data_IF_129385227375
#
_entry.id   IF_129385227375
#
_cell.length_a   1.000
_cell.length_b   1.000
_cell.length_c   1.000
_cell.angle_alpha   90.00
_cell.angle_beta   90.00
_cell.angle_gamma   90.00
#
_symmetry.space_group_name_H-M   'P 1'
#
loop_
_entity.id
_entity.type
_entity.pdbx_description
1 polymer ?
#
# COMPACT_ATOMS: atom_id res chain seq x y z
N UNK A 1 0.12 -23.10 0.31
CA UNK A 1 -0.48 -23.95 1.06
C UNK A 1 -1.92 -22.98 1.31
N UNK A 2 -2.31 -22.22 1.21
CA UNK A 2 -3.65 -21.13 1.44
C UNK A 2 -4.87 -21.82 0.31
N UNK A 3 -5.19 -22.34 0.26
CA UNK A 3 -6.74 -22.68 -1.04
C UNK A 3 -7.75 -21.16 -1.17
N UNK A 4 -7.38 -20.69 -0.58
CA UNK A 4 -8.58 -19.46 -0.56
C UNK A 4 -7.84 -17.95 0.19
N UNK A 5 -8.26 -16.91 -0.66
CA UNK A 5 -8.03 -15.73 0.04
C UNK A 5 -9.07 -14.77 0.55
N UNK A 6 -9.10 -14.55 1.84
CA UNK A 6 -10.99 -13.85 2.20
C UNK A 6 -9.84 -12.52 2.56
N UNK A 7 -11.21 -11.05 2.37
CA UNK A 7 -10.48 -10.04 2.29
C UNK A 7 -11.78 -9.07 2.54
N UNK A 8 -11.87 -8.34 3.36
CA UNK A 8 -13.08 -7.57 3.47
C UNK A 8 -13.34 -6.44 2.54
N UNK A 9 -14.39 -6.47 1.71
CA UNK A 9 -14.73 -5.78 0.59
C UNK A 9 -16.15 -4.51 1.12
N UNK A 10 -16.22 -3.18 0.74
CA UNK A 10 -17.76 -2.23 0.57
C UNK A 10 -18.54 -3.10 -0.23
N UNK A 11 -18.07 -3.16 -1.18
CA UNK A 11 -19.17 -3.78 -2.23
C UNK A 11 -19.53 -5.06 -2.19
N UNK A 12 -18.46 -5.77 -1.81
CA UNK A 12 -18.89 -7.38 -1.68
C UNK A 12 -19.31 -7.74 -2.95
N UNK A 13 -19.04 -7.77 -4.30
CA UNK A 13 -19.85 -8.20 -5.06
C UNK A 13 -18.40 -8.65 -5.66
N UNK A 14 -18.37 -10.20 -6.07
CA UNK A 14 -17.67 -11.05 -6.33
C UNK A 14 -17.34 -10.87 -8.05
N UNK A 15 -18.48 -10.77 -8.43
CA UNK A 15 -18.78 -10.81 -9.98
C UNK A 15 -18.08 -9.48 -10.44
N UNK A 16 -18.51 -8.56 -9.65
CA UNK A 16 -17.96 -6.89 -10.58
C UNK A 16 -17.08 -6.73 -9.99
N UNK A 17 -15.93 -7.26 -9.12
CA UNK A 17 -14.87 -6.77 -8.30
C UNK A 17 -13.51 -7.78 -9.33
N UNK A 18 -14.45 -9.12 -9.74
CA UNK A 18 -13.82 -9.96 -10.65
C UNK A 18 -13.32 -9.35 -12.36
N UNK A 19 -14.63 -8.60 -12.59
CA UNK A 19 -14.72 -7.88 -13.88
C UNK A 19 -13.67 -6.68 -13.81
N UNK A 20 -13.22 -6.08 -13.23
CA UNK A 20 -12.50 -4.70 -12.61
C UNK A 20 -11.43 -5.45 -12.62
N UNK A 21 -11.18 -6.33 -11.86
CA UNK A 21 -9.97 -7.05 -12.18
C UNK A 21 -9.60 -7.33 -13.36
N UNK A 22 -10.18 -8.27 -14.22
CA UNK A 22 -9.92 -8.38 -15.42
C UNK A 22 -10.29 -7.13 -16.41
N UNK A 23 -10.15 -6.10 -16.16
CA UNK A 23 -10.29 -5.43 -16.99
C UNK A 23 -9.27 -4.17 -16.88
N UNK A 24 -8.63 -4.34 -15.69
CA UNK A 24 -7.16 -4.15 -15.11
C UNK A 24 -6.52 -4.51 -15.72
N UNK A 25 -6.45 -5.61 -16.08
CA UNK A 25 -5.73 -6.37 -16.53
C UNK A 25 -5.06 -6.72 -18.26
N UNK A 26 -6.63 -6.31 -19.01
CA UNK A 26 -6.39 -5.94 -19.99
C UNK A 26 -5.37 -4.88 -20.47
N UNK A 27 -5.37 -5.23 -22.16
CA UNK A 27 -4.33 -4.03 -23.03
C UNK A 27 -5.16 -2.74 -23.20
N UNK A 28 -6.56 -3.47 -23.35
CA UNK A 28 -6.90 -1.79 -24.04
C UNK A 28 -6.91 -0.75 -22.56
N UNK A 29 -7.38 -1.45 -21.17
CA UNK A 29 -7.04 -0.63 -19.90
C UNK A 29 -5.53 0.25 -20.10
N UNK A 30 -4.70 -0.85 -20.58
CA UNK A 30 -3.14 0.12 -20.40
C UNK A 30 -2.90 0.99 -21.36
N UNK A 31 -3.45 0.43 -22.73
CA UNK A 31 -3.51 1.58 -23.61
C UNK A 31 -4.37 2.88 -23.35
N UNK A 32 -5.94 2.79 -23.07
CA UNK A 32 -6.53 3.87 -22.48
C UNK A 32 -5.95 4.73 -21.43
N UNK A 33 -5.59 4.13 -20.70
CA UNK A 33 -4.45 4.48 -19.43
C UNK A 33 -3.22 5.55 -19.68
N UNK A 34 -2.76 5.23 -20.78
CA UNK A 34 -1.34 5.87 -21.15
C UNK A 34 -1.98 6.95 -21.77
N UNK A 35 -3.00 6.83 -22.69
CA UNK A 35 -3.36 7.80 -23.99
C UNK A 35 -4.39 9.06 -23.27
N UNK A 36 -4.82 8.57 -21.85
CA UNK A 36 -5.35 9.55 -20.94
C UNK A 36 -4.47 10.87 -20.36
N UNK A 37 -3.31 9.84 -19.69
CA UNK A 37 -1.86 10.64 -19.16
C UNK A 37 -1.19 11.22 -19.96
N UNK A 38 -1.25 10.93 -21.29
CA UNK A 38 -0.78 11.86 -22.43
C UNK A 38 -1.58 12.98 -22.57
N UNK A 39 -2.65 13.06 -22.55
CA UNK A 39 -4.05 13.96 -22.85
C UNK A 39 -4.06 14.74 -21.69
N UNK A 40 -3.90 14.22 -20.31
CA UNK A 40 -4.29 15.03 -19.41
C UNK A 40 -3.30 14.77 -18.62
N UNK A 41 -1.32 15.14 -18.42
CA UNK A 41 -1.18 15.02 -17.37
C UNK A 41 -0.93 15.44 -15.90
N UNK A 42 -1.80 16.66 -15.80
CA UNK A 42 -2.46 16.45 -14.74
C UNK A 42 -3.19 16.26 -13.43
N UNK A 43 -3.66 15.07 -13.91
CA UNK A 43 -4.65 14.18 -13.65
C UNK A 43 -3.97 12.62 -12.43
N UNK A 44 -4.28 12.82 -11.20
CA UNK A 44 -4.20 11.81 -10.61
C UNK A 44 -4.04 10.44 -11.00
N UNK A 45 -3.20 9.30 -11.20
CA UNK A 45 -3.24 8.11 -11.55
C UNK A 45 -5.16 6.98 -11.28
N UNK A 46 -5.27 7.55 -10.16
CA UNK A 46 -6.61 7.38 -9.18
C UNK A 46 -7.49 7.64 -9.84
N UNK A 47 -7.63 9.09 -10.53
CA UNK A 47 -8.80 10.07 -11.17
C UNK A 47 -8.26 9.13 -12.84
N UNK A 48 -7.08 8.60 -13.36
CA UNK A 48 -7.75 8.01 -14.91
C UNK A 48 -7.96 7.03 -14.76
N UNK A 49 -7.85 6.24 -13.52
CA UNK A 49 -7.70 4.60 -13.28
C UNK A 49 -9.46 4.50 -13.71
N UNK A 50 -10.21 5.75 -12.39
CA UNK A 50 -11.78 5.57 -12.49
C UNK A 50 -12.54 6.17 -13.98
N UNK A 51 -11.98 6.72 -14.66
CA UNK A 51 -12.68 7.14 -15.97
C UNK A 51 -12.12 5.74 -16.68
N UNK A 52 -11.09 5.74 -16.82
CA UNK A 52 -10.68 4.47 -17.38
C UNK A 52 -11.89 3.27 -17.76
N UNK A 53 -11.82 2.93 -15.85
CA UNK A 53 -12.82 2.02 -15.90
C UNK A 53 -14.17 1.90 -15.84
N UNK A 54 -14.41 3.42 -15.87
CA UNK A 54 -16.15 4.07 -16.29
C UNK A 54 -16.36 3.77 -17.31
N UNK A 55 -15.50 3.43 -18.53
CA UNK A 55 -15.72 3.62 -20.10
C UNK A 55 -15.35 1.09 -20.02
N UNK A 56 -14.57 1.00 -19.77
CA UNK A 56 -14.57 -0.25 -20.45
C UNK A 56 -15.06 -1.53 -19.12
N UNK A 57 -15.77 -0.69 -18.09
CA UNK A 57 -16.28 -2.38 -17.21
C UNK A 57 -17.90 -1.48 -16.64
N UNK A 58 -18.57 -2.31 -17.44
CA UNK A 58 -19.84 -2.59 -17.33
C UNK A 58 -20.79 -2.52 -15.68
N UNK A 59 -21.03 -1.58 -15.11
CA UNK A 59 -21.54 -2.02 -13.07
C UNK A 59 -20.47 -1.49 -12.80
N UNK A 60 -19.10 -0.61 -13.11
CA UNK A 60 -18.25 0.17 -12.47
C UNK A 60 -18.84 1.93 -11.95
N UNK A 61 -18.97 1.85 -11.01
CA UNK A 61 -19.24 3.38 -10.57
C UNK A 61 -18.27 3.72 -9.37
N UNK A 62 -17.71 5.00 -9.41
CA UNK A 62 -16.43 5.54 -8.77
C UNK A 62 -17.13 5.23 -7.22
N UNK A 63 -18.41 5.45 -6.56
CA UNK A 63 -19.28 5.90 -5.76
C UNK A 63 -18.91 4.08 -4.92
N UNK A 64 -19.55 3.31 -5.86
CA UNK A 64 -19.28 2.01 -5.35
C UNK A 64 -17.74 1.01 -5.05
N UNK A 65 -17.18 1.66 -6.35
CA UNK A 65 -15.77 0.95 -6.00
C UNK A 65 -14.50 1.12 -6.21
N UNK A 66 -14.86 2.85 -5.87
CA UNK A 66 -13.20 3.65 -5.27
C UNK A 66 -12.99 4.15 -3.60
N UNK A 67 -13.83 3.10 -3.09
CA UNK A 67 -13.28 2.54 -1.59
C UNK A 67 -12.30 2.06 -1.92
N UNK A 68 -11.22 2.28 -0.51
CA UNK A 68 -9.85 1.66 -0.45
C UNK A 68 -10.22 0.15 -0.55
N UNK A 69 -10.87 -0.41 0.17
CA UNK A 69 -11.17 -1.73 0.18
C UNK A 69 -11.41 -2.14 -0.82
N UNK A 70 -12.25 -1.84 -1.94
CA UNK A 70 -12.64 -2.52 -2.86
C UNK A 70 -11.42 -2.24 -4.15
N UNK A 71 -10.42 -1.60 -3.94
CA UNK A 71 -9.72 -1.26 -4.85
C UNK A 71 -8.68 -1.96 -4.42
N UNK A 72 -8.40 -2.49 -3.29
CA UNK A 72 -7.65 -3.41 -2.58
C UNK A 72 -8.05 -4.80 -3.03
N UNK A 73 -8.96 -4.79 -3.00
CA UNK A 73 -9.97 -5.99 -3.16
C UNK A 73 -10.11 -6.91 -4.77
N UNK A 74 -10.02 -6.37 -5.48
CA UNK A 74 -9.68 -6.41 -6.75
C UNK A 74 -8.19 -6.55 -7.30
N UNK A 75 -6.97 -5.56 -6.71
CA UNK A 75 -6.22 -6.12 -6.84
C UNK A 75 -5.76 -7.71 -6.14
N UNK A 76 -6.23 -8.17 -5.64
CA UNK A 76 -6.01 -9.26 -4.52
C UNK A 76 -6.41 -10.31 -5.56
N UNK A 77 -7.69 -10.19 -6.41
CA UNK A 77 -8.49 -10.91 -7.37
C UNK A 77 -7.37 -10.99 -8.14
N UNK A 78 -6.86 -9.79 -9.17
CA UNK A 78 -5.74 -9.81 -10.17
C UNK A 78 -4.53 -10.41 -9.80
N UNK A 79 -4.23 -10.54 -8.65
CA UNK A 79 -2.45 -11.01 -8.52
C UNK A 79 -2.93 -12.41 -8.15
N UNK A 80 -3.86 -12.85 -7.19
CA UNK A 80 -4.01 -14.19 -6.34
C UNK A 80 -4.02 -15.42 -7.70
N UNK A 81 -3.53 -16.45 -7.14
CA UNK A 81 -3.84 -18.02 -8.07
C UNK A 81 -4.84 -18.70 -7.03
N UNK A 82 -5.23 -18.26 -6.56
CA UNK A 82 -5.99 -18.96 -5.91
C UNK A 82 -7.69 -18.16 -5.32
N UNK A 83 -8.35 -19.00 -4.83
CA UNK A 83 -10.20 -18.22 -4.51
C UNK A 83 -10.04 -17.53 -3.53
N UNK A 84 -10.40 -16.10 -4.55
CA UNK A 84 -10.87 -15.18 -3.83
C UNK A 84 -12.07 -15.04 -3.40
N UNK A 85 -12.19 -14.77 -1.91
CA UNK A 85 -13.15 -14.28 -1.05
C UNK A 85 -13.64 -13.09 -0.57
N UNK A 86 -14.61 -12.11 -1.11
CA UNK A 86 -14.70 -10.86 -0.61
C UNK A 86 -15.88 -11.03 0.66
N UNK A 87 -15.98 -10.31 1.92
CA UNK A 87 -16.31 -10.44 2.94
C UNK A 87 -16.94 -8.96 3.24
N UNK A 88 -18.18 -8.99 3.10
CA UNK A 88 -18.78 -7.88 3.12
C UNK A 88 -18.51 -7.36 4.87
N UNK A 89 -18.13 -5.63 4.49
CA UNK A 89 -18.00 -5.42 5.65
C UNK A 89 -18.82 -4.94 6.95
N UNK A 90 -18.58 -4.65 7.56
CA UNK A 90 -19.73 -4.29 8.69
C UNK A 90 -19.67 -2.64 9.15
N UNK A 91 -20.35 -1.95 8.77
CA UNK A 91 -20.33 -0.49 9.09
C UNK A 91 -20.21 0.24 10.56
N UNK A 92 -20.53 -1.07 11.40
CA UNK A 92 -19.91 -0.64 13.11
C UNK A 92 -18.63 -1.49 13.62
N UNK A 93 -17.58 -1.13 12.55
CA UNK A 93 -16.47 -1.92 12.81
C UNK A 93 -15.56 -0.18 12.73
N UNK A 94 -14.85 -0.13 13.97
CA UNK A 94 -14.00 1.20 13.88
C UNK A 94 -12.91 1.11 12.69
N UNK A 95 -12.24 1.63 12.45
CA UNK A 95 -11.42 1.99 11.24
C UNK A 95 -9.83 2.01 12.25
N UNK A 96 -9.01 1.36 11.55
CA UNK A 96 -7.73 1.60 11.83
C UNK A 96 -7.26 3.04 12.19
N UNK A 97 -7.86 3.49 11.77
CA UNK A 97 -7.66 4.92 11.61
C UNK A 97 -7.82 6.42 13.28
N UNK A 98 -9.45 5.70 13.13
CA UNK A 98 -10.08 5.95 14.53
C UNK A 98 -9.52 5.47 15.83
N UNK A 99 -9.71 3.93 15.79
CA UNK A 99 -8.16 3.22 16.68
C UNK A 99 -7.08 3.80 17.37
N UNK A 100 -5.96 3.93 15.94
CA UNK A 100 -4.96 5.19 16.35
C UNK A 100 -5.17 6.48 16.78
N UNK A 101 -6.78 7.52 17.07
CA UNK A 101 -6.30 8.24 17.37
C UNK A 101 -6.73 8.01 19.29
N UNK A 102 -7.53 7.22 19.79
CA UNK A 102 -7.89 7.13 20.95
C UNK A 102 -6.90 6.82 21.65
N UNK A 103 -6.75 6.96 22.60
CA UNK A 103 -6.23 6.58 24.30
C UNK A 103 -6.19 4.92 24.03
N UNK A 104 -5.13 4.65 24.94
CA UNK A 104 -4.72 2.80 25.66
C UNK A 104 -6.21 2.52 25.95
N UNK A 105 -6.86 3.42 27.10
CA UNK A 105 -8.19 3.18 27.88
C UNK A 105 -9.26 3.16 26.88
N UNK A 106 -9.44 4.11 25.76
CA UNK A 106 -10.78 4.04 25.01
C UNK A 106 -10.65 3.27 23.84
N UNK A 107 -9.44 2.67 23.35
CA UNK A 107 -8.85 1.66 22.52
C UNK A 107 -9.23 0.16 22.86
N UNK A 108 -8.62 0.07 24.55
CA UNK A 108 -9.15 -1.65 25.07
C UNK A 108 -10.34 -2.26 25.26
N UNK A 109 -11.62 -1.80 24.76
CA UNK A 109 -12.33 -2.84 24.03
C UNK A 109 -12.62 -3.36 22.71
N UNK A 110 -11.81 -2.76 22.10
CA UNK A 110 -11.44 -3.16 20.73
C UNK A 110 -10.53 -3.95 20.30
N UNK A 111 -9.14 -3.97 20.75
CA UNK A 111 -8.05 -4.76 20.85
C UNK A 111 -7.97 -6.48 22.22
N UNK A 112 -7.21 -6.82 21.40
CA UNK A 112 -6.58 -8.26 22.16
C UNK A 112 -5.91 -7.59 23.44
N UNK A 113 -5.77 -8.27 24.53
CA UNK A 113 -5.75 -7.96 26.34
C UNK A 113 -4.07 -7.77 25.54
N UNK A 114 -3.24 -8.60 25.17
CA UNK A 114 -1.91 -8.76 25.17
C UNK A 114 -1.71 -7.16 23.96
N UNK A 115 -2.51 -6.63 22.94
CA UNK A 115 -2.00 -5.66 21.86
C UNK A 115 -2.32 -4.81 23.52
N UNK A 116 -3.19 -3.97 24.16
CA UNK A 116 -3.80 -3.37 24.72
C UNK A 116 -2.13 -3.39 25.88
N UNK A 117 -1.87 -3.93 26.37
CA UNK A 117 -0.77 -4.39 27.19
C UNK A 117 0.99 -3.47 26.57
N UNK A 118 1.02 -4.09 25.36
CA UNK A 118 1.96 -3.47 24.19
C UNK A 118 1.44 -1.89 24.06
N UNK A 119 0.67 -1.49 23.93
CA UNK A 119 -0.26 -0.06 23.27
C UNK A 119 0.19 1.21 24.92
N UNK A 120 -0.04 0.22 26.07
CA UNK A 120 0.17 0.82 27.15
C UNK A 120 2.34 0.88 27.73
N UNK A 121 2.76 -0.40 27.10
CA UNK A 121 4.30 -0.26 27.77
C UNK A 121 5.02 0.46 26.77
N UNK A 122 4.50 0.28 25.68
CA UNK A 122 5.36 0.61 24.27
C UNK A 122 5.32 2.31 24.18
N UNK A 123 6.38 2.93 23.66
CA UNK A 123 6.55 4.18 23.44
C UNK A 123 5.86 4.40 21.91
N UNK A 124 5.41 5.60 21.33
CA UNK A 124 4.20 5.20 19.84
C UNK A 124 5.49 5.87 18.95
N UNK A 125 5.91 5.23 17.57
CA UNK A 125 6.72 6.03 16.96
C UNK A 125 6.37 7.32 16.93
N UNK A 126 7.51 8.24 16.96
CA UNK A 126 7.55 9.73 16.98
C UNK A 126 7.44 10.21 15.24
N UNK A 127 6.79 10.01 14.31
CA UNK A 127 6.67 10.22 12.70
C UNK A 127 7.14 11.60 12.61
N UNK A 128 7.67 12.91 13.25
CA UNK A 128 8.22 13.99 13.50
C UNK A 128 9.26 13.92 13.30
N UNK A 129 9.96 12.79 14.18
CA UNK A 129 11.53 12.54 13.98
C UNK A 129 11.69 11.96 12.27
N UNK A 130 11.50 11.06 11.89
CA UNK A 130 11.36 10.70 10.40
C UNK A 130 11.00 11.58 9.65
N UNK A 131 10.20 12.77 9.94
CA UNK A 131 10.06 13.90 8.58
C UNK A 131 10.78 14.88 8.81
N UNK A 132 11.49 14.64 10.22
CA UNK A 132 13.16 15.69 9.97
C UNK A 132 14.33 15.14 9.59
N UNK A 133 14.11 13.98 9.41
CA UNK A 133 15.27 12.83 8.71
C UNK A 133 15.12 12.73 7.31
N UNK A 134 14.51 12.61 6.65
CA UNK A 134 13.59 13.41 5.60
C UNK A 134 14.05 14.51 4.50
N UNK A 135 13.57 15.41 5.63
CA UNK A 135 13.84 16.89 5.10
C UNK A 135 15.60 17.37 5.32
N UNK A 136 16.10 16.87 6.00
CA UNK A 136 17.47 17.06 6.08
C UNK A 136 17.98 15.79 4.63
N UNK A 137 17.54 14.88 4.43
CA UNK A 137 18.63 13.98 3.36
C UNK A 137 17.78 14.88 2.07
N UNK A 138 16.91 15.46 2.10
CA UNK A 138 16.83 16.33 0.68
C UNK A 138 17.16 17.21 0.58
N UNK A 139 17.54 17.96 1.52
CA UNK A 139 18.42 19.40 1.94
C UNK A 139 19.93 19.18 1.20
N UNK A 140 20.59 18.17 1.45
CA UNK A 140 22.05 17.49 1.56
C UNK A 140 22.06 16.61 0.58
N UNK A 141 21.35 15.76 -0.19
CA UNK A 141 21.48 14.87 -0.99
C UNK A 141 21.79 15.31 -2.12
N UNK A 142 22.77 14.73 -2.86
CA UNK A 142 23.19 14.78 -4.62
C UNK A 142 22.51 13.98 -5.43
N UNK A 143 21.82 12.91 -4.46
CA UNK A 143 21.70 11.83 -5.98
C UNK A 143 20.61 12.00 -6.90
N UNK A 144 20.77 11.99 -7.69
CA UNK A 144 19.84 11.10 -9.15
C UNK A 144 18.51 10.47 -8.34
N UNK A 145 17.65 11.24 -8.25
CA UNK A 145 16.03 10.80 -7.86
C UNK A 145 15.43 10.27 -9.14
N UNK A 146 15.97 9.50 -10.21
CA UNK A 146 14.96 9.02 -11.12
C UNK A 146 15.34 7.63 -11.63
N UNK A 147 16.69 7.10 -10.88
CA UNK A 147 16.73 5.85 -10.34
C UNK A 147 15.85 5.54 -9.26
N UNK A 148 14.90 6.21 -8.60
CA UNK A 148 14.81 5.89 -7.40
C UNK A 148 13.13 5.20 -7.53
N UNK A 149 12.70 4.33 -6.94
CA UNK A 149 11.39 4.12 -7.09
C UNK A 149 10.25 4.85 -6.57
N UNK A 150 8.95 5.23 -7.33
CA UNK A 150 8.23 6.51 -6.49
C UNK A 150 8.61 7.81 -7.14
N UNK A 151 10.06 7.96 -7.29
CA UNK A 151 10.58 9.55 -7.26
C UNK A 151 10.07 9.73 -8.68
N UNK A 152 10.23 8.83 -9.98
CA UNK A 152 10.65 9.10 -11.04
C UNK A 152 9.25 10.49 -11.96
N UNK A 153 9.70 11.36 -12.64
CA UNK A 153 8.89 12.36 -13.21
C UNK A 153 8.77 13.35 -12.76
N UNK A 154 9.93 13.66 -11.97
CA UNK A 154 10.17 14.84 -11.07
C UNK A 154 9.66 14.78 -10.22
N UNK A 155 9.34 13.78 -9.32
CA UNK A 155 8.96 14.41 -7.97
C UNK A 155 9.86 13.92 -6.66
N UNK A 156 11.20 13.64 -7.34
CA UNK A 156 12.70 13.70 -6.56
C UNK A 156 13.03 15.38 -6.55
N UNK A 157 12.89 15.83 -7.89
CA UNK A 157 13.52 17.79 -7.54
C UNK A 157 12.29 18.11 -7.36
N UNK A 158 10.96 17.83 -7.18
CA UNK A 158 10.16 18.38 -6.37
C UNK A 158 10.62 18.45 -4.79
N UNK A 159 10.89 17.13 -4.27
CA UNK A 159 11.00 17.07 -2.84
C UNK A 159 12.29 17.58 -2.44
N UNK A 160 13.29 17.91 -3.56
CA UNK A 160 14.47 18.42 -3.42
C UNK A 160 14.07 19.92 -2.79
N UNK A 161 13.24 20.39 -4.16
CA UNK A 161 13.75 21.76 -4.13
C UNK A 161 12.35 22.44 -3.15
N UNK A 162 10.92 21.74 -2.65
CA UNK A 162 10.63 21.86 -1.33
C UNK A 162 11.13 21.76 -0.20
N UNK A 163 12.54 20.68 0.20
CA UNK A 163 13.43 20.65 1.62
C UNK A 163 14.42 22.34 1.35
N UNK A 164 14.37 22.93 0.51
CA UNK A 164 15.60 23.87 0.51
C UNK A 164 14.73 25.39 1.20
N UNK A 165 12.82 25.01 0.70
CA UNK A 165 11.79 26.25 1.46
C UNK A 165 12.01 26.15 2.72
N UNK A 166 11.02 25.11 3.27
CA UNK A 166 10.85 24.91 4.72
C UNK A 166 10.72 23.47 5.31
N UNK A 167 11.10 23.12 6.56
CA UNK A 167 11.30 22.20 7.40
C UNK A 167 9.39 21.64 7.39
N UNK A 168 9.22 22.58 7.81
CA UNK A 168 7.58 22.53 8.66
C UNK A 168 6.80 22.28 7.53
N UNK A 169 6.58 22.92 6.60
CA UNK A 169 5.97 22.68 5.23
C UNK A 169 6.50 21.80 4.01
N UNK A 170 7.93 20.82 4.55
CA UNK A 170 8.52 19.95 3.26
C UNK A 170 7.38 19.39 2.46
N UNK A 171 6.50 18.39 3.11
CA UNK A 171 5.54 17.23 2.26
C UNK A 171 4.52 18.20 2.07
N UNK A 172 3.73 19.42 2.45
CA UNK A 172 2.83 20.04 1.83
C UNK A 172 3.52 20.84 0.77
N UNK A 173 4.49 21.28 0.72
CA UNK A 173 4.89 22.01 -0.75
C UNK A 173 5.35 20.92 -1.69
N UNK A 174 5.63 19.92 -1.33
CA UNK A 174 5.64 18.40 -2.34
C UNK A 174 4.39 18.06 -3.04
N UNK A 175 3.29 18.20 -2.24
CA UNK A 175 2.16 17.82 -2.65
C UNK A 175 1.06 18.25 -3.79
N UNK A 176 0.61 17.82 -4.83
CA UNK A 176 0.20 18.45 -5.84
C UNK A 176 -1.23 17.53 -6.16
N UNK A 177 -2.15 17.72 -7.14
CA UNK A 177 -3.38 16.97 -7.57
C UNK A 177 -2.72 15.71 -8.08
N UNK A 178 -1.33 15.24 -8.29
CA UNK A 178 -0.82 14.38 -8.91
C UNK A 178 -0.31 13.53 -7.97
N UNK A 179 0.25 14.20 -7.45
CA UNK A 179 1.31 13.10 -6.40
C UNK A 179 0.82 13.33 -5.19
N UNK A 180 0.16 12.65 -4.35
CA UNK A 180 -0.46 12.46 -2.93
C UNK A 180 -0.06 12.20 -1.72
N UNK A 181 0.03 12.62 -0.72
CA UNK A 181 0.89 12.58 0.50
C UNK A 181 1.17 11.36 0.85
N UNK A 182 0.30 10.49 0.30
CA UNK A 182 1.09 9.07 1.01
C UNK A 182 2.07 8.59 -0.07
N UNK A 183 1.76 9.33 -1.29
CA UNK A 183 2.79 8.84 -2.94
C UNK A 183 4.25 9.58 -2.26
N UNK A 184 4.28 10.85 -2.06
CA UNK A 184 5.11 11.53 -1.57
C UNK A 184 6.26 10.92 0.04
N UNK A 185 5.29 10.61 0.97
CA UNK A 185 5.95 10.47 2.29
C UNK A 185 6.35 8.99 1.74
N UNK A 186 6.43 7.90 1.06
CA UNK A 186 6.78 6.68 0.47
C UNK A 186 7.81 7.03 -0.50
N UNK A 187 7.99 8.04 -1.45
CA UNK A 187 8.83 8.32 -2.22
C UNK A 187 10.45 8.65 -1.46
N UNK A 188 9.72 9.47 -0.75
CA UNK A 188 10.70 10.33 0.01
C UNK A 188 12.02 9.06 1.06
N UNK A 189 10.81 8.12 1.70
CA UNK A 189 10.98 6.83 2.49
C UNK A 189 12.07 5.86 1.53
N UNK A 190 11.86 5.82 0.16
CA UNK A 190 12.52 4.90 -0.64
C UNK A 190 13.82 5.92 -1.62
N UNK A 191 13.61 7.31 -1.31
CA UNK A 191 14.94 7.78 -1.53
C UNK A 191 16.09 7.21 -0.15
N UNK A 192 15.61 7.56 0.69
CA UNK A 192 16.72 7.79 1.92
C UNK A 192 17.06 6.28 1.88
N UNK A 193 16.56 5.00 1.63
CA UNK A 193 17.15 3.80 1.70
C UNK A 193 17.41 3.30 0.55
N UNK A 194 17.44 4.29 -0.62
CA UNK A 194 18.14 3.64 -1.73
C UNK A 194 17.11 2.55 -2.86
N UNK A 195 16.00 2.63 -2.54
CA UNK A 195 14.92 1.49 -3.10
C UNK A 195 14.81 1.77 -4.52
N UNK A 196 15.53 0.64 -5.83
CA UNK A 196 14.84 1.16 -6.80
C UNK A 196 14.25 0.68 -7.44
N UNK A 197 13.28 0.87 -8.36
CA UNK A 197 12.32 0.40 -9.29
C UNK A 197 12.46 -1.43 -9.55
N UNK A 198 13.83 -1.80 -9.87
CA UNK A 198 13.79 -3.48 -9.92
C UNK A 198 13.66 -3.91 -8.49
N UNK A 199 13.99 -3.11 -7.40
CA UNK A 199 13.64 -4.15 -5.82
C UNK A 199 12.59 -4.06 -5.50
N UNK A 200 11.63 -3.08 -6.16
CA UNK A 200 9.70 -3.20 -6.13
C UNK A 200 9.71 -3.99 -6.73
N UNK A 201 10.04 -4.70 -8.39
CA UNK A 201 9.20 -5.29 -9.26
C UNK A 201 9.81 -6.88 -9.05
N UNK A 202 11.07 -7.11 -8.32
CA UNK A 202 11.44 -8.70 -8.02
C UNK A 202 10.54 -9.46 -6.93
N UNK A 203 10.22 -10.54 -7.70
CA UNK A 203 9.85 -11.15 -6.41
C UNK A 203 10.30 -11.75 -5.10
N UNK A 204 9.74 -11.75 -4.21
CA UNK A 204 10.11 -11.70 -2.91
C UNK A 204 11.21 -13.41 -2.31
N UNK A 205 12.28 -12.77 -2.21
CA UNK A 205 13.11 -14.11 -1.97
C UNK A 205 12.84 -14.98 -0.82
N UNK A 206 12.21 -14.56 0.21
CA UNK A 206 12.08 -14.99 1.29
C UNK A 206 9.98 -14.39 2.08
N UNK A 207 9.94 -14.92 3.06
CA UNK A 207 9.16 -14.85 4.14
C UNK A 207 9.68 -15.44 5.45
N UNK A 208 8.87 -13.83 6.20
CA UNK A 208 9.41 -13.41 7.89
C UNK A 208 8.33 -14.02 8.75
N UNK A 209 8.33 -15.58 9.16
CA UNK A 209 7.54 -15.75 10.37
C UNK A 209 7.39 -15.03 11.63
N UNK A 210 6.12 -14.55 11.71
CA UNK A 210 6.18 -13.52 12.80
C UNK A 210 5.11 -14.35 14.00
N UNK A 211 4.55 -15.22 13.58
CA UNK A 211 4.08 -16.02 15.06
C UNK A 211 3.32 -17.47 14.26
N UNK A 212 2.91 -18.37 14.29
CA UNK A 212 2.54 -19.45 14.33
C UNK A 212 1.66 -20.16 15.85
N UNK A 213 1.12 -20.81 15.77
CA UNK A 213 -0.17 -21.66 16.52
C UNK A 213 0.56 -23.40 16.42
N UNK A 214 0.05 -24.22 16.62
CA UNK A 214 0.04 -25.82 16.24
C UNK A 214 0.00 -26.03 14.98
N UNK A 215 -1.66 -25.19 14.63
CA UNK A 215 -1.73 -25.68 13.17
C UNK A 215 -1.19 -24.85 12.09
N UNK A 216 -0.50 -23.81 12.49
CA UNK A 216 0.43 -23.18 11.86
C UNK A 216 2.11 -23.85 11.58
N UNK A 217 1.99 -24.36 12.51
CA UNK A 217 3.33 -25.50 11.99
C UNK A 217 2.98 -26.53 11.21
N UNK A 218 1.82 -26.92 11.28
CA UNK A 218 1.84 -28.04 9.82
C UNK A 218 1.50 -27.44 8.70
N UNK A 219 1.23 -26.02 8.64
CA UNK A 219 1.20 -25.49 7.55
C UNK A 219 2.54 -25.09 7.10
N UNK A 220 3.26 -24.75 7.92
CA UNK A 220 4.97 -24.48 7.75
C UNK A 220 5.56 -26.00 7.15
N UNK A 221 5.46 -26.82 7.92
CA UNK A 221 5.80 -28.27 7.24
C UNK A 221 5.62 -28.39 5.89
N UNK A 222 4.36 -28.10 5.74
CA UNK A 222 3.71 -28.16 4.19
C UNK A 222 4.63 -27.17 3.23
N UNK A 223 4.65 -26.11 3.56
CA UNK A 223 4.86 -25.20 2.61
C UNK A 223 6.42 -25.33 2.64
N UNK A 224 7.35 -25.84 3.79
CA UNK A 224 8.54 -26.14 3.50
C UNK A 224 9.23 -27.33 2.34
N UNK A 225 7.99 -28.01 2.58
CA UNK A 225 7.83 -29.76 1.52
C UNK A 225 8.04 -28.93 -0.14
N UNK A 226 7.02 -27.63 -0.34
CA UNK A 226 7.23 -27.24 -1.50
C UNK A 226 7.90 -26.37 -2.05
N UNK A 227 8.85 -25.92 -1.40
CA UNK A 227 10.02 -25.59 -1.91
C UNK A 227 10.00 -24.06 -2.55
N UNK A 228 8.21 -23.51 -2.28
CA UNK A 228 8.28 -22.08 -3.59
C UNK A 228 8.89 -21.19 -3.28
N UNK A 229 8.93 -21.03 -1.67
CA UNK A 229 9.47 -19.98 -0.59
C UNK A 229 10.35 -20.21 0.42
N UNK A 230 11.25 -19.01 0.48
CA UNK A 230 12.04 -19.56 1.83
C UNK A 230 11.15 -18.77 3.09
N UNK A 231 11.07 -19.72 3.80
CA UNK A 231 10.35 -19.12 5.40
C UNK A 231 11.27 -19.09 5.96
N UNK A 232 11.51 -17.74 7.15
CA UNK A 232 12.46 -17.16 7.69
C UNK A 232 11.83 -17.05 9.14
N UNK A 233 12.69 -17.60 10.22
CA UNK A 233 11.90 -18.31 11.44
C UNK A 233 12.24 -17.71 12.44
N UNK A 234 13.75 -17.38 12.37
CA UNK A 234 14.33 -16.90 13.35
C UNK A 234 15.21 -15.40 12.39
N UNK A 235 15.34 -14.15 12.45
CA UNK A 235 15.93 -13.39 11.85
C UNK A 235 17.42 -13.15 12.71
N UNK A 236 18.33 -13.69 11.88
CA UNK A 236 20.02 -13.39 12.10
C UNK A 236 20.57 -12.32 12.26
N UNK A 237 20.75 -12.53 13.62
CA UNK A 237 21.62 -11.27 14.00
C UNK A 237 22.10 -10.82 13.37
N UNK A 238 22.69 -9.79 12.12
CA UNK A 238 23.92 -9.24 11.62
C UNK A 238 24.79 -8.61 12.25
#
# INVERSE_FOLDING_TARGET
>A
GADRLMFGSSCADRELLSDIARTLSSEEYRRLFSETEKRDPALGAAVIRSKVLGTLCPGYSREKCDNPNDILAAEYIRSAKIECVPVKRTDDALSATELRGMTAEEGAPFVPPASLEMMMNTPRADVSKLREILWMFFRMCGTDFENIAECRGGLGNRLRSAARQSAEEFFSLAATKKYTNARIVRAAIFALLGVTPEDISSEPAYTNLLAANGRGREILAAARRSGKINVVTKPSSG
#
